data_IF_918086529239
#
_entry.id   IF_918086529239
#
_cell.length_a   1.000
_cell.length_b   1.000
_cell.length_c   1.000
_cell.angle_alpha   90.00
_cell.angle_beta   90.00
_cell.angle_gamma   90.00
#
_symmetry.space_group_name_H-M   'P 1'
#
loop_
_entity.id
_entity.type
_entity.pdbx_description
1 polymer ?
#
# COMPACT_ATOMS: atom_id res chain seq x y z
N UNK A 1 -8.66 17.14 1.71
CA UNK A 1 -7.10 16.85 1.85
C UNK A 1 -6.36 16.37 0.78
N UNK A 2 -6.77 16.64 -0.29
CA UNK A 2 -6.15 16.24 -1.96
C UNK A 2 -5.43 17.43 -2.28
N UNK A 3 -6.54 18.28 -2.24
CA UNK A 3 -6.29 20.07 -2.67
C UNK A 3 -5.19 20.83 -1.23
N UNK A 4 -5.13 20.51 -0.69
CA UNK A 4 -4.16 20.93 0.32
C UNK A 4 -2.60 20.90 0.53
N UNK A 5 -1.74 21.67 0.34
CA UNK A 5 0.13 21.16 0.68
C UNK A 5 0.22 20.49 1.54
N UNK A 6 -0.37 19.74 2.13
CA UNK A 6 0.25 18.96 3.33
C UNK A 6 1.62 18.03 2.78
N UNK A 7 2.31 17.37 3.30
CA UNK A 7 3.67 16.73 2.98
C UNK A 7 2.76 15.25 2.35
N UNK A 8 1.78 14.72 2.68
CA UNK A 8 0.92 13.82 2.32
C UNK A 8 0.37 13.77 0.71
N UNK A 9 -0.23 14.87 1.23
CA UNK A 9 -1.07 15.97 -0.62
C UNK A 9 0.16 15.44 -1.43
N UNK A 10 1.28 16.30 -1.13
CA UNK A 10 2.22 16.67 -2.24
C UNK A 10 2.54 15.30 -2.34
N UNK A 11 2.69 13.98 -1.86
CA UNK A 11 3.44 12.71 -2.20
C UNK A 11 2.40 11.97 -2.97
N UNK A 12 0.93 12.13 -2.64
CA UNK A 12 -0.50 11.30 -3.17
C UNK A 12 -0.40 12.00 -4.76
N UNK A 13 0.08 13.22 -4.89
CA UNK A 13 0.23 14.22 -5.80
C UNK A 13 0.86 13.61 -6.75
N UNK A 14 2.56 13.83 -6.94
CA UNK A 14 3.50 13.06 -7.47
C UNK A 14 3.51 11.70 -7.48
N UNK A 15 2.65 10.85 -7.01
CA UNK A 15 2.36 9.57 -7.64
C UNK A 15 1.71 9.24 -8.64
N UNK A 16 0.65 10.08 -8.77
CA UNK A 16 -0.77 10.41 -9.81
C UNK A 16 -0.35 10.53 -10.52
N UNK A 17 0.50 11.61 -10.84
CA UNK A 17 1.04 12.22 -11.86
C UNK A 17 1.96 11.49 -12.59
N UNK A 18 2.65 10.24 -11.72
CA UNK A 18 4.08 9.66 -12.41
C UNK A 18 2.77 8.57 -12.86
N UNK A 19 2.12 8.10 -12.51
CA UNK A 19 1.35 6.91 -13.32
C UNK A 19 0.37 7.81 -14.48
N UNK A 20 0.36 8.50 -14.23
CA UNK A 20 -0.38 9.44 -15.86
C UNK A 20 1.18 9.78 -17.29
N UNK A 21 1.73 10.23 -16.76
CA UNK A 21 2.91 10.07 -17.05
C UNK A 21 3.44 8.98 -17.80
N UNK A 22 3.07 7.80 -16.94
CA UNK A 22 3.46 6.42 -17.50
C UNK A 22 2.08 6.34 -18.72
N UNK A 23 1.03 6.26 -18.36
CA UNK A 23 0.19 6.34 -19.48
C UNK A 23 -0.76 5.27 -18.85
N UNK A 24 -0.35 4.69 -17.41
CA UNK A 24 -1.30 3.77 -16.37
C UNK A 24 -2.78 4.65 -16.36
N UNK A 25 -3.40 3.75 -17.15
CA UNK A 25 -4.86 3.74 -16.46
C UNK A 25 -5.30 3.93 -15.03
N UNK A 26 -5.45 4.22 -13.97
CA UNK A 26 -5.32 4.33 -12.41
C UNK A 26 -6.78 5.56 -12.05
N UNK A 27 -7.31 5.21 -10.95
CA UNK A 27 -8.32 5.59 -10.31
C UNK A 27 -7.57 5.57 -8.55
N UNK A 28 -7.12 7.30 -8.37
CA UNK A 28 -6.99 7.48 -6.19
C UNK A 28 -8.22 7.54 -6.09
N UNK A 29 -7.76 6.84 -5.07
CA UNK A 29 -9.34 7.14 -4.00
C UNK A 29 -8.30 7.60 -2.81
N UNK A 30 -9.11 8.31 -1.93
CA UNK A 30 -8.70 8.60 -0.74
C UNK A 30 -9.82 8.25 0.15
N UNK A 31 -9.36 7.66 1.17
CA UNK A 31 -10.83 7.24 2.32
C UNK A 31 -10.22 7.35 3.72
N UNK A 32 -10.92 7.48 4.57
CA UNK A 32 -11.30 7.50 6.11
C UNK A 32 -11.36 6.64 6.84
N UNK A 33 -12.11 5.87 6.58
CA UNK A 33 -12.95 4.50 7.72
C UNK A 33 -11.85 3.41 7.76
N UNK A 34 -12.06 2.49 8.38
CA UNK A 34 -11.14 1.17 8.61
C UNK A 34 -10.36 0.92 7.67
N UNK A 35 -9.22 0.49 7.16
CA UNK A 35 -8.72 0.33 6.20
C UNK A 35 -8.95 -1.45 5.71
N UNK A 36 -9.05 -2.18 6.08
CA UNK A 36 -9.71 -3.73 6.27
C UNK A 36 -11.33 -3.52 5.49
N UNK A 37 -12.31 -2.82 6.38
CA UNK A 37 -13.54 -3.08 5.62
C UNK A 37 -14.12 -2.19 4.17
N UNK A 38 -13.19 -0.94 3.33
CA UNK A 38 -12.89 0.07 2.71
C UNK A 38 -12.47 -1.46 1.81
N UNK A 39 -11.10 -1.62 1.64
CA UNK A 39 -10.76 -2.96 0.48
C UNK A 39 -10.88 -3.76 0.52
N UNK A 40 -12.01 -4.82 1.81
CA UNK A 40 -13.05 -6.03 1.43
C UNK A 40 -14.41 -5.13 0.51
N UNK A 41 -14.78 -3.77 1.09
CA UNK A 41 -16.07 -3.58 -0.09
C UNK A 41 -15.60 -3.37 -1.18
N UNK A 42 -14.65 -2.36 -1.53
CA UNK A 42 -13.95 -1.70 -2.60
C UNK A 42 -13.96 -3.39 -3.37
N UNK A 43 -13.07 -4.66 -2.94
CA UNK A 43 -13.06 -6.17 -3.59
C UNK A 43 -14.23 -6.79 -4.47
N UNK A 44 -15.05 -6.33 -2.84
CA UNK A 44 -16.48 -7.19 -3.14
C UNK A 44 -17.37 -6.42 -3.98
N UNK A 45 -17.57 -5.49 -3.85
CA UNK A 45 -18.09 -4.47 -5.20
C UNK A 45 -17.71 -4.11 -6.66
N UNK A 46 -16.00 -4.37 -6.59
CA UNK A 46 -15.72 -4.18 -8.03
C UNK A 46 -15.01 -5.80 -8.62
N UNK A 47 -14.94 -5.41 -10.03
CA UNK A 47 -13.90 -6.87 -11.08
C UNK A 47 -12.56 -6.63 -10.74
N UNK A 48 -12.12 -6.82 -9.51
CA UNK A 48 -10.73 -6.84 -9.18
C UNK A 48 -9.89 -8.55 -9.17
N UNK A 49 -8.94 -8.25 -9.79
CA UNK A 49 -8.33 -9.56 -10.42
C UNK A 49 -7.61 -10.08 -9.65
N UNK A 50 -6.43 -8.85 -8.85
CA UNK A 50 -5.38 -8.84 -7.81
C UNK A 50 -5.68 -7.63 -6.99
N UNK A 51 -5.48 -8.06 -5.47
CA UNK A 51 -5.33 -6.91 -4.46
C UNK A 51 -3.50 -6.90 -4.35
N UNK A 52 -2.94 -5.52 -4.53
CA UNK A 52 -1.38 -5.56 -3.71
C UNK A 52 -1.34 -4.71 -2.78
N UNK A 53 -0.78 -5.03 -1.75
CA UNK A 53 -0.28 -4.38 -0.93
C UNK A 53 0.57 -4.26 0.11
N UNK A 54 1.72 -3.04 -0.38
CA UNK A 54 2.95 -2.83 0.77
C UNK A 54 3.12 -3.17 1.60
N UNK A 55 4.05 -4.18 2.15
CA UNK A 55 4.48 -4.59 3.38
C UNK A 55 5.41 -3.63 4.11
N UNK A 56 5.28 -2.09 4.42
CA UNK A 56 6.03 -1.38 5.20
C UNK A 56 6.29 -2.35 6.04
N UNK A 57 7.49 -2.41 6.97
CA UNK A 57 8.03 -3.18 8.11
C UNK A 57 7.17 -3.08 9.38
N UNK A 58 5.95 -1.84 8.97
CA UNK A 58 4.91 -1.46 10.53
C UNK A 58 3.89 -1.24 9.74
N UNK A 59 3.35 -1.87 8.97
CA UNK A 59 2.20 -1.45 8.25
C UNK A 59 1.14 -1.97 8.64
N UNK A 60 0.28 -1.32 9.88
CA UNK A 60 -1.29 -2.00 10.26
C UNK A 60 -1.68 -2.70 9.42
N UNK A 61 -2.27 -1.99 8.57
CA UNK A 61 -3.11 -2.83 7.40
C UNK A 61 -2.37 -4.47 7.35
N UNK A 62 -1.40 -4.95 7.24
CA UNK A 62 -1.41 -6.25 7.13
C UNK A 62 -1.11 -6.96 8.14
N UNK A 63 -1.06 -6.20 9.47
CA UNK A 63 -1.28 -6.79 10.49
C UNK A 63 -3.19 -6.81 11.13
N UNK A 64 -3.16 -5.88 10.76
CA UNK A 64 -5.11 -6.07 10.64
C UNK A 64 -5.76 -6.89 9.77
N UNK A 65 -5.02 -6.74 8.83
CA UNK A 65 -5.51 -7.81 7.28
C UNK A 65 -5.66 -9.45 7.98
N UNK A 66 -3.93 -9.65 8.53
CA UNK A 66 -3.95 -10.94 9.45
C UNK A 66 -4.61 -11.54 10.26
N UNK A 67 -5.01 -10.84 10.76
CA UNK A 67 -5.74 -10.65 12.18
C UNK A 67 -7.42 -11.23 11.97
N UNK A 68 -7.78 -10.25 10.60
CA UNK A 68 -9.44 -10.53 10.52
C UNK A 68 -9.66 -11.34 9.20
N UNK A 69 -8.45 -11.88 8.66
CA UNK A 69 -8.30 -12.98 7.67
C UNK A 69 -8.66 -14.67 8.25
N UNK A 70 -8.27 -14.57 9.81
CA UNK A 70 -7.94 -15.50 10.72
C UNK A 70 -8.96 -15.67 11.26
N UNK A 71 -10.52 -14.85 11.05
CA UNK A 71 -11.46 -14.63 11.75
C UNK A 71 -12.72 -16.09 10.59
N UNK A 72 -13.18 -17.05 11.18
CA UNK A 72 -13.69 -17.91 10.55
C UNK A 72 -14.88 -17.31 10.11
N UNK A 73 -15.69 -16.64 10.74
CA UNK A 73 -16.67 -15.56 10.50
C UNK A 73 -17.01 -14.98 8.80
N UNK A 74 -15.49 -14.45 8.80
CA UNK A 74 -15.12 -13.73 7.66
C UNK A 74 -14.59 -14.32 6.04
N UNK A 75 -15.50 -14.52 5.33
CA UNK A 75 -15.22 -14.86 3.91
C UNK A 75 -14.45 -13.87 2.86
N UNK A 76 -13.23 -13.98 3.13
CA UNK A 76 -12.46 -12.93 2.13
C UNK A 76 -13.03 -12.95 0.92
N UNK A 77 -12.92 -12.12 -0.20
CA UNK A 77 -13.53 -12.53 -1.59
C UNK A 77 -12.04 -13.19 -2.04
N UNK A 78 -12.68 -14.01 -3.33
CA UNK A 78 -11.64 -14.94 -4.44
C UNK A 78 -10.70 -14.22 -5.08
N UNK A 79 -10.54 -12.97 -4.50
CA UNK A 79 -9.57 -12.15 -5.31
C UNK A 79 -7.69 -12.86 -4.56
N UNK A 80 -6.97 -12.63 -5.43
CA UNK A 80 -5.55 -12.94 -5.03
C UNK A 80 -5.12 -11.76 -4.35
N UNK A 81 -4.30 -12.08 -3.04
CA UNK A 81 -3.62 -10.93 -2.55
C UNK A 81 -2.07 -10.92 -2.71
N UNK A 82 -1.30 -10.16 -3.31
CA UNK A 82 0.19 -9.78 -3.31
C UNK A 82 0.79 -9.10 -2.23
N UNK A 83 1.40 -9.32 -1.30
CA UNK A 83 2.28 -8.60 -0.50
C UNK A 83 3.53 -8.35 -0.91
N UNK A 84 3.87 -6.88 -1.32
CA UNK A 84 5.05 -6.50 -1.71
C UNK A 84 5.59 -5.58 -0.31
N UNK A 85 6.86 -6.41 0.17
CA UNK A 85 7.70 -6.39 1.04
C UNK A 85 8.93 -5.25 0.93
N UNK A 86 9.57 -4.36 1.26
CA UNK A 86 10.43 -3.59 0.88
C UNK A 86 11.71 -4.03 0.51
N UNK A 87 12.85 -4.13 -0.19
CA UNK A 87 13.54 -4.31 -0.33
C UNK A 87 14.78 -3.23 0.84
N UNK A 88 14.97 -4.31 1.69
CA UNK A 88 16.08 -2.78 2.93
C UNK A 88 17.37 -3.66 1.65
N UNK A 89 17.80 -2.28 1.59
CA UNK A 89 18.84 -1.55 0.71
C UNK A 89 20.33 -1.86 2.13
N UNK A 90 20.48 -2.27 2.69
CA UNK A 90 22.02 -2.62 3.42
C UNK A 90 22.94 -1.76 2.93
N UNK A 91 23.36 -0.67 3.90
CA UNK A 91 24.52 0.23 2.95
C UNK A 91 25.37 0.17 3.71
N UNK A 92 25.93 -0.43 2.90
CA UNK A 92 27.66 -1.19 2.90
C UNK A 92 28.55 0.18 2.80
N UNK A 93 28.66 1.38 3.21
CA UNK A 93 29.30 2.26 2.95
C UNK A 93 29.45 3.31 4.06
N UNK A 94 30.16 2.74 5.15
CA UNK A 94 30.35 3.08 6.21
C UNK A 94 31.78 2.18 7.03
N UNK A 95 32.65 2.03 6.42
CA UNK A 95 33.90 1.17 7.06
C UNK A 95 35.26 1.05 6.14
N UNK A 96 34.81 2.34 5.78
CA UNK A 96 36.40 2.15 4.90
C UNK A 96 37.75 3.83 4.63
N UNK A 97 37.08 3.97 6.16
CA UNK A 97 38.44 5.43 6.49
C UNK A 97 38.76 5.02 7.98
N UNK A 98 39.62 4.11 7.90
CA UNK A 98 40.71 4.25 8.95
C UNK A 98 41.66 3.79 8.78
N UNK A 99 42.83 4.32 7.83
CA UNK A 99 43.99 4.19 7.75
C UNK A 99 44.73 4.72 7.04
N UNK A 100 44.86 6.06 8.38
CA UNK A 100 45.83 6.92 8.38
C UNK A 100 46.91 6.93 9.33
#
# INVERSE_FOLDING_TARGET
LLSTDTSLGRKIRRVARHLVDQRIESTLRLREEAPFWQVYGEVTEGDYDLVVIAAESHSHLLRYLKDEMDDPLLCWPRCPVLIAKPIEVETWISNSSSLS
#
